data_IF_089068202770
#
_entry.id   IF_089068202770
#
_cell.length_a   1.000
_cell.length_b   1.000
_cell.length_c   1.000
_cell.angle_alpha   90.00
_cell.angle_beta   90.00
_cell.angle_gamma   90.00
#
_symmetry.space_group_name_H-M   'P 1'
#
loop_
_entity.id
_entity.type
_entity.pdbx_description
1 polymer ?
#
# COMPACT_ATOMS: atom_id res chain seq x y z
N UNK A 1 11.33 -12.30 -13.11
CA UNK A 1 10.64 -12.27 -11.95
C UNK A 1 9.25 -11.39 -12.27
N UNK A 2 8.15 -12.12 -12.09
CA UNK A 2 6.86 -11.21 -12.33
C UNK A 2 6.78 -10.31 -11.07
N UNK A 3 6.69 -8.61 -11.72
CA UNK A 3 6.23 -7.67 -10.60
C UNK A 3 5.06 -8.12 -9.96
N UNK A 4 5.44 -7.64 -8.41
CA UNK A 4 3.72 -7.64 -7.98
C UNK A 4 2.78 -6.70 -8.56
N UNK A 5 1.44 -7.07 -8.29
CA UNK A 5 0.24 -6.19 -8.89
C UNK A 5 -0.23 -5.84 -7.56
N UNK A 6 -0.78 -4.51 -8.14
CA UNK A 6 -1.30 -3.52 -7.15
C UNK A 6 -3.39 -4.28 -7.01
N UNK A 7 -3.37 -4.70 -6.09
CA UNK A 7 -5.26 -5.14 -6.15
C UNK A 7 -5.68 -4.89 -4.98
N UNK A 8 -5.52 -3.71 -4.56
CA UNK A 8 -6.08 -2.82 -4.07
C UNK A 8 -5.25 -1.36 -3.19
N UNK A 9 -6.02 -0.20 -3.56
CA UNK A 9 -5.79 1.23 -3.28
C UNK A 9 -6.92 1.61 -2.14
N UNK A 10 -6.80 3.08 -1.25
CA UNK A 10 -7.59 3.18 -0.59
C UNK A 10 -6.68 4.70 0.16
N UNK A 11 -7.77 5.45 0.34
CA UNK A 11 -7.64 6.96 1.49
C UNK A 11 -8.34 7.15 2.61
N UNK A 12 -8.12 7.64 3.29
CA UNK A 12 -9.11 7.84 4.74
C UNK A 12 -9.49 7.10 5.54
N UNK A 13 -10.82 6.53 5.57
CA UNK A 13 -11.45 5.85 6.13
C UNK A 13 -11.07 4.29 5.87
N UNK A 14 -11.56 4.69 4.26
CA UNK A 14 -10.80 3.17 3.62
C UNK A 14 -9.82 2.58 3.56
N UNK A 15 -8.83 3.32 4.00
CA UNK A 15 -7.32 3.29 4.61
C UNK A 15 -7.50 2.79 5.98
N UNK A 16 -8.05 3.46 6.69
CA UNK A 16 -8.34 2.85 7.60
C UNK A 16 -8.93 1.45 7.97
N UNK A 17 -9.79 1.27 7.27
CA UNK A 17 -10.37 -0.06 7.46
C UNK A 17 -9.83 -1.21 6.96
N UNK A 18 -8.82 -1.08 5.52
CA UNK A 18 -7.87 -1.87 5.33
C UNK A 18 -6.82 -2.12 6.48
N UNK A 19 -5.98 -1.08 6.99
CA UNK A 19 -5.58 -1.20 7.88
C UNK A 19 -6.13 -2.32 9.55
N UNK A 20 -7.03 -1.84 9.57
CA UNK A 20 -7.97 -3.35 10.42
C UNK A 20 -7.35 -4.68 9.82
N UNK A 21 -8.26 -4.57 8.82
CA UNK A 21 -7.98 -6.40 8.32
C UNK A 21 -7.44 -6.77 7.92
N UNK A 22 -6.12 -5.88 7.58
CA UNK A 22 -4.44 -6.27 7.27
C UNK A 22 -3.96 -6.93 8.77
N UNK A 23 -4.41 -5.91 9.99
CA UNK A 23 -4.12 -6.62 11.63
C UNK A 23 -4.25 -7.86 11.74
N UNK A 24 -5.60 -8.10 11.62
CA UNK A 24 -6.62 -9.26 11.88
C UNK A 24 -6.10 -10.58 10.81
N UNK A 25 -5.63 -10.18 10.21
CA UNK A 25 -5.10 -11.28 9.06
C UNK A 25 -4.05 -11.69 8.64
N UNK A 26 -2.82 -11.38 10.01
CA UNK A 26 -1.63 -11.05 10.01
C UNK A 26 -0.67 -10.22 8.85
N UNK A 27 -1.65 -9.70 7.66
CA UNK A 27 -1.00 -9.13 6.70
C UNK A 27 0.29 -7.65 7.16
N UNK A 28 1.53 -8.02 7.08
CA UNK A 28 2.65 -7.12 7.42
C UNK A 28 1.75 -5.23 6.50
N UNK A 29 2.26 -4.39 7.32
CA UNK A 29 2.06 -3.26 7.09
C UNK A 29 2.66 -2.22 6.75
N UNK A 30 3.45 -1.86 5.75
CA UNK A 30 4.51 -0.95 5.70
C UNK A 30 4.38 0.60 5.81
N UNK A 31 4.52 1.17 6.59
CA UNK A 31 4.31 2.60 6.92
C UNK A 31 5.09 3.87 6.09
N UNK A 32 5.08 3.82 4.68
CA UNK A 32 5.64 4.57 3.91
C UNK A 32 5.05 6.34 3.43
N UNK A 33 4.92 7.08 3.83
CA UNK A 33 4.22 8.30 3.35
C UNK A 33 4.33 8.85 2.06
N UNK A 34 5.69 9.12 1.46
CA UNK A 34 6.14 9.47 0.56
C UNK A 34 5.87 8.44 -0.62
N UNK A 35 6.18 7.25 -0.22
CA UNK A 35 5.86 5.98 -1.05
C UNK A 35 4.82 5.40 -1.48
N UNK A 36 4.04 5.55 -0.45
CA UNK A 36 2.43 5.26 -0.78
C UNK A 36 1.77 6.51 -1.45
N UNK A 37 1.60 7.68 -1.10
CA UNK A 37 1.57 8.44 -1.83
C UNK A 37 1.73 8.91 -3.39
N UNK A 38 2.98 8.17 -3.66
CA UNK A 38 3.11 8.23 -4.65
C UNK A 38 3.00 7.35 -5.45
N UNK A 39 2.92 6.10 -5.09
CA UNK A 39 1.68 4.71 -5.40
C UNK A 39 0.41 5.08 -5.70
N UNK A 40 -0.04 5.79 -4.75
CA UNK A 40 -1.63 6.20 -5.00
C UNK A 40 -2.00 6.91 -5.78
N UNK A 41 -0.88 8.17 -6.41
CA UNK A 41 -1.22 8.86 -7.88
C UNK A 41 -0.87 8.27 -9.04
N UNK A 42 0.11 7.50 -9.21
CA UNK A 42 1.10 6.83 -10.24
C UNK A 42 0.50 5.41 -10.87
N UNK A 43 -0.05 4.63 -10.32
CA UNK A 43 -0.37 2.90 -10.64
C UNK A 43 -1.75 2.69 -10.50
N UNK A 44 -2.02 2.19 -11.16
CA UNK A 44 -3.71 1.88 -10.77
C UNK A 44 -3.92 -0.01 -10.09
N UNK A 45 -5.32 0.23 -9.95
CA UNK A 45 -5.57 -0.97 -8.65
C UNK A 45 -5.25 -1.94 -10.85
N UNK A 46 -4.66 -3.62 -10.88
CA UNK A 46 -4.25 -4.27 -11.74
C UNK A 46 -2.98 -4.10 -12.40
N UNK A 47 -2.42 -2.99 -12.21
CA UNK A 47 -1.05 -2.62 -12.44
C UNK A 47 -0.04 -3.18 -12.16
N UNK A 48 0.78 -3.49 -12.65
CA UNK A 48 1.87 -4.00 -11.74
C UNK A 48 2.94 -3.07 -11.33
N UNK A 49 3.85 -3.23 -10.21
CA UNK A 49 4.31 -2.22 -9.19
C UNK A 49 5.46 -2.04 -10.18
N UNK A 50 5.88 -0.77 -10.61
CA UNK A 50 6.88 0.22 -11.28
C UNK A 50 8.42 -0.58 -10.32
N UNK A 51 8.88 -0.78 -11.36
CA UNK A 51 10.63 -1.08 -10.79
C UNK A 51 11.10 -0.68 -9.70
N UNK A 52 11.18 0.72 -9.76
CA UNK A 52 11.45 2.12 -8.93
C UNK A 52 10.80 1.68 -7.43
N UNK A 53 9.85 1.07 -7.35
CA UNK A 53 9.34 0.85 -6.15
C UNK A 53 9.53 -0.08 -5.60
N UNK A 54 9.70 -1.23 -6.15
CA UNK A 54 10.00 -2.81 -5.72
C UNK A 54 11.45 -2.44 -5.11
N UNK A 55 12.20 -2.02 -5.70
CA UNK A 55 13.47 -1.30 -5.17
C UNK A 55 13.58 -1.43 -3.69
N UNK A 56 13.03 -0.38 -3.67
CA UNK A 56 12.32 0.32 -2.10
C UNK A 56 11.53 -0.34 -1.27
N UNK A 57 10.69 -1.18 -1.89
CA UNK A 57 10.25 -2.31 -0.58
C UNK A 57 11.12 -3.25 0.01
N UNK A 58 12.15 -3.27 -1.11
CA UNK A 58 12.94 -4.93 -1.20
C UNK A 58 14.30 -5.07 0.24
N UNK A 59 14.29 -3.31 0.31
CA UNK A 59 15.55 -3.11 0.96
C UNK A 59 15.43 -3.58 2.83
N UNK A 60 13.68 -3.17 2.59
CA UNK A 60 13.03 -3.31 4.10
C UNK A 60 12.97 -4.74 4.59
N UNK A 61 13.71 -5.68 4.07
CA UNK A 61 13.39 -6.92 4.82
C UNK A 61 11.90 -7.74 4.50
N UNK A 62 10.73 -6.76 3.46
CA UNK A 62 9.36 -7.89 3.34
C UNK A 62 10.36 -8.27 2.25
N UNK A 63 10.17 -10.07 2.84
CA UNK A 63 9.86 -11.11 2.17
C UNK A 63 8.67 -10.87 1.43
N UNK A 64 8.94 -10.51 0.63
CA UNK A 64 7.82 -10.40 -0.37
C UNK A 64 6.90 -11.86 -0.15
N UNK A 65 5.34 -12.22 0.27
CA UNK A 65 4.92 -13.04 -0.13
C UNK A 65 4.89 -14.06 -1.32
N UNK A 66 5.46 -15.33 -1.80
CA UNK A 66 5.88 -15.53 -2.81
C UNK A 66 4.54 -15.24 -3.65
N UNK A 67 2.67 -14.89 -2.92
CA UNK A 67 1.59 -14.88 -3.92
C UNK A 67 2.23 -13.32 -4.12
N UNK A 68 1.98 -13.00 -5.20
CA UNK A 68 2.29 -11.77 -5.89
C UNK A 68 1.43 -10.40 -5.55
N UNK A 69 0.31 -10.26 -4.46
CA UNK A 69 -0.39 -9.45 -3.68
C UNK A 69 0.38 -8.38 -3.22
N UNK A 70 0.42 -7.17 -3.61
CA UNK A 70 0.99 -6.09 -2.20
C UNK A 70 -0.08 -5.04 -2.50
N UNK A 71 -0.76 -5.09 -1.03
CA UNK A 71 -1.80 -3.93 -0.76
C UNK A 71 -1.12 -2.66 -0.27
N UNK A 72 -1.47 -1.74 -1.14
CA UNK A 72 -0.88 -0.08 -0.50
C UNK A 72 -1.83 0.17 0.19
N UNK A 73 -1.23 1.38 1.25
CA UNK A 73 -1.98 2.20 1.90
C UNK A 73 -1.09 3.37 1.68
N UNK A 74 -1.78 4.59 1.32
CA UNK A 74 -1.78 6.23 1.46
C UNK A 74 -1.55 6.33 2.72
N UNK A 75 -0.29 7.02 3.34
CA UNK A 75 -0.43 7.85 4.43
C UNK A 75 -0.44 9.21 4.36
N UNK A 76 -1.28 9.87 4.23
CA UNK A 76 -1.44 11.08 5.57
C UNK A 76 -1.64 12.40 5.45
N UNK A 77 -2.68 13.60 6.08
CA UNK A 77 -2.25 13.33 7.77
C UNK A 77 -3.64 12.75 8.10
N UNK A 78 -3.97 12.72 9.65
CA UNK A 78 -5.08 12.74 10.40
C UNK A 78 -4.81 14.62 10.62
N UNK A 79 -5.65 15.13 9.87
CA UNK A 79 -6.19 16.95 10.74
C UNK A 79 -7.23 17.56 9.86
N UNK A 80 -8.38 17.39 9.85
CA UNK A 80 -9.24 18.05 9.77
C UNK A 80 -10.19 18.17 8.88
N UNK A 81 -11.40 17.09 8.58
CA UNK A 81 -12.58 17.77 7.95
C UNK A 81 -13.91 16.06 8.02
N UNK A 82 -14.84 16.03 8.70
CA UNK A 82 -15.86 15.69 8.45
C UNK A 82 -16.28 17.00 8.57
N UNK A 83 -17.18 17.04 7.82
CA UNK A 83 -18.19 18.04 7.70
C UNK A 83 -19.94 17.61 7.91
N UNK A 84 -20.34 17.19 9.00
CA UNK A 84 -21.87 17.36 9.38
C UNK A 84 -21.94 15.28 9.26
#
# INVERSE_FOLDING_TARGET
MTAPEVIAKGADHLAFRMRTVARENNVPILERPELARDLYANVEIGDDIPERFIKQLQKFGLRLPPSEEIKFYSPAPLKTDFPG
#
